data_IF_644186856455
#
_entry.id   IF_644186856455
#
_cell.length_a   1.000
_cell.length_b   1.000
_cell.length_c   1.000
_cell.angle_alpha   90.00
_cell.angle_beta   90.00
_cell.angle_gamma   90.00
#
_symmetry.space_group_name_H-M   'P 1'
#
loop_
_entity.id
_entity.type
_entity.pdbx_description
1 polymer ?
#
# COMPACT_ATOMS: atom_id res chain seq x y z
N UNK A 1 -15.71 19.06 21.71
CA UNK A 1 -15.53 18.03 22.30
C UNK A 1 -15.70 16.70 20.79
N UNK A 2 -14.97 16.70 20.06
CA UNK A 2 -14.01 16.01 18.92
C UNK A 2 -14.92 14.16 18.85
N UNK A 3 -16.08 14.06 18.41
CA UNK A 3 -16.22 12.85 18.66
C UNK A 3 -15.35 11.42 17.92
N UNK A 4 -14.89 10.97 19.07
CA UNK A 4 -13.90 9.78 18.99
C UNK A 4 -14.44 8.76 17.68
N UNK A 5 -13.54 9.08 16.72
CA UNK A 5 -14.34 7.49 16.01
C UNK A 5 -13.81 6.27 16.07
N UNK A 6 -14.90 6.08 16.66
CA UNK A 6 -14.95 4.82 17.58
C UNK A 6 -15.03 3.20 16.71
N UNK A 7 -14.90 3.71 15.31
CA UNK A 7 -15.23 2.67 14.09
C UNK A 7 -13.65 1.90 13.42
N UNK A 8 -12.36 3.05 14.17
CA UNK A 8 -11.32 2.78 13.07
C UNK A 8 -10.61 3.38 11.65
N UNK A 9 -11.92 3.72 11.62
CA UNK A 9 -12.49 4.77 9.86
C UNK A 9 -11.22 5.65 9.51
N UNK A 10 -11.31 6.40 10.39
CA UNK A 10 -10.04 7.11 10.53
C UNK A 10 -8.37 6.07 9.89
N UNK A 11 -8.40 5.41 10.43
CA UNK A 11 -6.79 4.63 10.56
C UNK A 11 -6.84 3.94 9.47
N UNK A 12 -8.15 3.50 9.18
CA UNK A 12 -7.93 2.23 7.98
C UNK A 12 -7.81 3.02 6.91
N UNK A 13 -8.20 4.41 6.81
CA UNK A 13 -7.84 5.01 5.32
C UNK A 13 -6.84 5.54 5.36
N UNK A 14 -5.93 6.20 6.67
CA UNK A 14 -4.79 6.51 6.78
C UNK A 14 -3.90 5.17 5.84
N UNK A 15 -4.04 3.75 7.04
CA UNK A 15 -3.20 3.00 6.22
C UNK A 15 -3.19 2.19 4.61
N UNK A 16 -4.69 2.43 4.33
CA UNK A 16 -5.20 2.59 2.54
C UNK A 16 -3.89 3.61 1.59
N UNK A 17 -4.05 4.70 2.26
CA UNK A 17 -3.59 5.51 1.88
C UNK A 17 -2.00 5.38 1.10
N UNK A 18 -1.65 5.33 2.96
CA UNK A 18 -0.26 4.57 2.75
C UNK A 18 0.03 3.29 2.10
N UNK A 19 -0.41 2.54 1.84
CA UNK A 19 -0.67 1.17 0.65
C UNK A 19 -0.61 1.76 -0.88
N UNK A 20 -1.70 2.25 -0.99
CA UNK A 20 -1.76 2.78 -2.67
C UNK A 20 -0.83 3.70 -2.84
N UNK A 21 0.03 4.20 -1.68
CA UNK A 21 1.22 5.02 -2.46
C UNK A 21 2.43 4.16 -2.26
N UNK A 22 2.70 3.32 -1.66
CA UNK A 22 3.59 2.40 -1.94
C UNK A 22 3.59 1.36 -2.95
N UNK A 23 2.27 1.49 -3.18
CA UNK A 23 2.08 0.59 -4.33
C UNK A 23 2.55 1.10 -5.81
N UNK A 24 2.42 2.23 -5.75
CA UNK A 24 2.88 3.12 -7.20
C UNK A 24 4.43 3.61 -7.03
N UNK A 25 5.21 3.81 -5.37
CA UNK A 25 5.96 4.18 -5.42
C UNK A 25 7.54 2.99 -5.54
N UNK A 26 6.96 1.51 -5.38
CA UNK A 26 7.88 0.80 -5.34
C UNK A 26 7.49 -0.41 -6.33
N UNK A 27 8.25 -0.93 -7.11
CA UNK A 27 8.45 -2.60 -7.65
C UNK A 27 9.51 -3.57 -7.14
N UNK A 28 8.92 -4.44 -6.75
CA UNK A 28 9.22 -5.41 -6.05
C UNK A 28 9.85 -6.80 -7.42
N UNK A 29 10.69 -7.45 -8.09
CA UNK A 29 11.08 -8.22 -8.97
C UNK A 29 11.74 -9.65 -8.17
N UNK A 30 11.36 -10.81 -7.97
CA UNK A 30 11.59 -11.15 -7.67
C UNK A 30 12.62 -12.67 -8.78
N UNK A 31 13.97 -13.06 -8.40
CA UNK A 31 14.45 -14.15 -9.21
C UNK A 31 14.66 -15.14 -8.84
N UNK A 32 14.25 -16.21 -9.12
CA UNK A 32 14.81 -17.63 -7.93
C UNK A 32 16.32 -17.41 -8.29
N UNK A 33 17.29 -17.45 -7.17
CA UNK A 33 18.51 -17.41 -7.44
C UNK A 33 19.36 -18.66 -7.61
N UNK A 34 18.56 -19.86 -7.64
CA UNK A 34 19.22 -21.32 -7.68
C UNK A 34 20.02 -21.91 -6.69
N UNK A 35 20.19 -20.99 -5.15
CA UNK A 35 20.79 -21.47 -4.38
C UNK A 35 20.24 -21.80 -3.08
N UNK A 36 20.50 -22.51 -2.25
CA UNK A 36 19.95 -22.57 -0.82
C UNK A 36 19.62 -21.67 -0.47
N UNK A 37 20.88 -20.55 -0.22
CA UNK A 37 20.37 -19.31 0.26
C UNK A 37 21.55 -18.28 -0.39
N UNK A 38 20.59 -16.78 -0.29
CA UNK A 38 19.26 -16.63 -0.59
C UNK A 38 18.49 -17.55 -1.53
N UNK A 39 17.42 -17.95 -1.41
CA UNK A 39 16.44 -19.15 -2.36
C UNK A 39 16.21 -17.99 -3.68
N UNK A 40 15.94 -16.61 -3.33
CA UNK A 40 15.35 -15.68 -3.99
C UNK A 40 16.30 -14.40 -4.22
N UNK A 41 16.41 -13.71 -5.10
CA UNK A 41 17.03 -12.67 -5.66
C UNK A 41 16.15 -11.61 -5.37
N UNK A 42 16.38 -10.01 -4.93
CA UNK A 42 15.19 -9.17 -4.84
C UNK A 42 15.67 -7.91 -5.23
N UNK A 43 14.83 -7.31 -6.32
CA UNK A 43 15.26 -6.36 -7.08
C UNK A 43 14.09 -5.22 -6.74
N UNK A 44 14.17 -4.14 -5.97
CA UNK A 44 13.51 -3.62 -5.83
C UNK A 44 13.71 -2.00 -6.19
N UNK A 45 12.86 -1.49 -7.72
CA UNK A 45 12.52 -0.32 -8.07
C UNK A 45 11.71 0.61 -7.42
N UNK A 46 12.60 1.89 -7.14
CA UNK A 46 11.82 3.07 -6.91
C UNK A 46 11.00 3.97 -7.82
N UNK A 47 10.34 4.46 -8.25
CA UNK A 47 9.72 5.36 -8.86
C UNK A 47 9.73 6.82 -8.84
N UNK A 48 9.53 7.93 -9.02
CA UNK A 48 9.26 9.10 -8.85
C UNK A 48 7.62 9.49 -8.59
N UNK A 49 7.25 9.23 -7.08
CA UNK A 49 5.71 9.45 -6.68
C UNK A 49 5.47 10.53 -6.15
N UNK A 50 4.40 11.68 -6.64
CA UNK A 50 4.23 12.85 -5.53
C UNK A 50 3.88 12.68 -4.55
N UNK A 51 4.38 13.22 -3.24
CA UNK A 51 3.82 13.44 -1.86
C UNK A 51 2.17 13.89 -2.30
N UNK A 52 1.79 14.74 -3.08
CA UNK A 52 0.80 15.58 -3.32
C UNK A 52 -0.45 14.35 -3.36
N UNK A 53 -0.05 13.12 -3.65
CA UNK A 53 -1.11 11.86 -4.07
C UNK A 53 -1.56 11.63 -2.84
N UNK A 54 -1.31 11.35 -1.47
CA UNK A 54 -1.34 10.99 -0.02
C UNK A 54 -2.98 12.39 -0.33
N UNK A 55 -2.75 13.29 -0.38
CA UNK A 55 -3.87 14.27 -0.05
C UNK A 55 -5.05 13.98 -1.51
N UNK A 56 -5.05 12.86 -2.44
CA UNK A 56 -5.98 13.08 -2.67
C UNK A 56 -7.37 11.83 -2.33
N UNK A 57 -8.57 12.28 -2.68
CA UNK A 57 -9.24 11.33 -1.95
C UNK A 57 -9.30 10.20 -2.52
N UNK A 58 -9.36 8.93 -1.72
CA UNK A 58 -9.72 7.54 -2.39
C UNK A 58 -10.99 6.90 -3.40
N UNK A 59 -10.63 6.64 -4.30
CA UNK A 59 -11.85 6.19 -5.03
C UNK A 59 -12.84 4.79 -4.72
N UNK A 60 -14.06 4.79 -4.94
CA UNK A 60 -15.12 3.81 -4.65
C UNK A 60 -14.33 2.45 -5.02
N UNK A 61 -13.51 2.52 -6.13
CA UNK A 61 -12.61 1.41 -6.67
C UNK A 61 -11.93 0.92 -5.52
N UNK A 62 -11.21 1.73 -5.79
CA UNK A 62 -9.72 1.65 -4.56
C UNK A 62 -9.88 1.00 -3.47
N UNK A 63 -11.38 1.70 -2.84
CA UNK A 63 -12.05 1.13 -1.39
C UNK A 63 -12.59 -0.46 -1.48
N UNK A 64 -12.78 -0.67 -2.33
CA UNK A 64 -13.82 -1.83 -2.72
C UNK A 64 -12.36 -2.60 -2.72
N UNK A 65 -11.42 -2.44 -3.73
CA UNK A 65 -10.37 -3.79 -3.50
C UNK A 65 -9.17 -3.48 -2.66
N UNK A 66 -9.55 -2.94 -1.82
CA UNK A 66 -8.15 -3.02 -0.91
C UNK A 66 -8.60 -2.62 0.46
N UNK A 67 -9.92 -1.76 0.92
CA UNK A 67 -10.79 -1.57 1.81
C UNK A 67 -11.41 -2.49 2.31
N UNK A 68 -11.76 -3.88 1.73
CA UNK A 68 -12.41 -5.04 2.10
C UNK A 68 -11.81 -6.38 1.87
N UNK A 69 -11.46 -6.63 3.77
CA UNK A 69 -10.87 -7.62 4.09
C UNK A 69 -11.94 -8.99 2.98
N UNK A 70 -11.47 -9.29 2.62
CA UNK A 70 -12.10 -10.77 1.83
C UNK A 70 -11.81 -11.85 3.25
N UNK A 71 -13.04 -12.49 3.68
CA UNK A 71 -12.88 -13.31 4.56
C UNK A 71 -12.38 -14.72 3.86
#
# INVERSE_FOLDING_TARGET
MQKSDSTNEYDNFFVLRGALYASKKFSYNFTPSGKTYPAVEVEETSYVVSAKSLGKSITKEELEEYGVWNK
#
